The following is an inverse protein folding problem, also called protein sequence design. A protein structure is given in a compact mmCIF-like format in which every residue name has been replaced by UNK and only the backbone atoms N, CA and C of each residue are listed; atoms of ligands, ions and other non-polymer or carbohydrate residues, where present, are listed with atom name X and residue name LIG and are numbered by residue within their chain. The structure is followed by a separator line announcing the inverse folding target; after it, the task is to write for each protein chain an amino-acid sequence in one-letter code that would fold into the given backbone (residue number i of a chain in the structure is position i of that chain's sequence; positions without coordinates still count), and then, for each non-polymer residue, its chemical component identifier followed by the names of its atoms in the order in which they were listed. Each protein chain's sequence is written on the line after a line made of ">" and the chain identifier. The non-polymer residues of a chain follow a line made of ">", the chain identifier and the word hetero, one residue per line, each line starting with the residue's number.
data_IF_284622414128
#
_entry.id   IF_284622414128
#
_cell.length_a   1.000
_cell.length_b   1.000
_cell.length_c   1.000
_cell.angle_alpha   90.00
_cell.angle_beta   90.00
_cell.angle_gamma   90.00
#
_symmetry.space_group_name_H-M   'P 1'
#
loop_
_entity.id
_entity.type
_entity.pdbx_description
1 polymer ?
#
# COMPACT_ATOMS: atom_id res chain seq x y z
N UNK A 1 -8.04 1.58 11.71
CA UNK A 1 -6.96 0.72 12.10
C UNK A 1 -6.30 1.80 12.54
N UNK A 2 -5.91 1.87 13.75
CA UNK A 2 -4.76 3.05 14.43
C UNK A 2 -3.34 2.54 14.21
N UNK A 3 -2.76 3.04 14.04
CA UNK A 3 -1.35 2.66 13.46
C UNK A 3 -0.70 3.26 15.01
N UNK A 4 0.48 2.82 15.55
CA UNK A 4 1.62 2.96 16.89
C UNK A 4 2.09 4.56 16.48
N UNK A 5 1.76 4.78 15.67
CA UNK A 5 2.38 6.41 15.31
C UNK A 5 1.43 7.58 15.49
N UNK A 6 0.28 7.21 16.08
CA UNK A 6 -0.79 8.17 15.87
C UNK A 6 -0.78 8.63 17.44
N UNK A 7 0.32 8.48 18.37
CA UNK A 7 0.46 9.28 19.84
C UNK A 7 1.04 10.21 20.63
N UNK A 8 0.94 11.01 19.43
CA UNK A 8 1.84 12.47 19.99
C UNK A 8 0.88 13.87 19.34
N UNK A 9 -0.19 13.68 19.17
CA UNK A 9 -1.30 14.92 18.77
C UNK A 9 -2.82 14.93 19.35
N UNK A 10 -2.54 14.61 20.94
CA UNK A 10 -4.29 14.79 21.38
C UNK A 10 -4.05 15.20 22.90
N UNK A 11 -2.99 16.17 22.83
CA UNK A 11 -3.51 16.94 24.62
C UNK A 11 -2.80 18.28 24.28
N UNK A 12 -3.83 19.33 23.69
CA UNK A 12 -4.06 20.63 24.29
C UNK A 12 -4.55 20.55 25.61
N UNK A 13 -3.29 20.88 26.69
CA UNK A 13 -3.18 21.14 27.72
C UNK A 13 -2.64 22.88 28.07
N UNK A 14 -3.28 23.52 28.44
CA UNK A 14 -3.20 25.07 28.57
C UNK A 14 -1.45 25.30 29.31
N UNK A 15 -0.75 25.94 28.60
CA UNK A 15 0.39 25.61 29.70
C UNK A 15 0.36 26.57 30.72
N UNK A 16 0.85 25.86 31.81
CA UNK A 16 1.73 26.26 33.18
C UNK A 16 2.81 27.11 33.26
N UNK A 17 2.99 28.64 33.63
CA UNK A 17 3.79 29.36 33.53
C UNK A 17 4.72 28.47 34.09
N UNK A 18 5.71 28.37 32.96
CA UNK A 18 7.42 27.53 33.43
C UNK A 18 8.32 28.31 33.89
N UNK A 19 8.76 28.16 34.68
CA UNK A 19 10.54 29.28 34.88
C UNK A 19 10.93 29.45 33.84
N UNK A 20 11.61 30.29 33.42
CA UNK A 20 12.44 30.79 32.15
C UNK A 20 13.62 30.04 32.15
N UNK A 21 14.47 29.48 32.76
CA UNK A 21 15.24 28.18 33.02
C UNK A 21 14.62 26.95 31.88
N UNK A 22 13.51 26.41 32.36
CA UNK A 22 12.59 25.29 31.56
C UNK A 22 12.64 25.65 30.45
N UNK A 23 11.89 26.59 30.08
CA UNK A 23 11.86 26.99 28.59
C UNK A 23 12.89 27.07 27.71
N UNK A 24 14.17 27.47 28.66
CA UNK A 24 15.15 27.16 27.71
C UNK A 24 16.12 26.31 27.65
N UNK A 25 15.98 25.17 28.84
CA UNK A 25 16.44 23.82 28.42
C UNK A 25 15.25 23.38 27.43
N UNK A 26 14.55 23.33 27.02
CA UNK A 26 12.78 22.44 26.34
C UNK A 26 12.94 23.61 24.76
N UNK A 27 13.21 24.70 24.71
CA UNK A 27 14.02 25.26 23.28
C UNK A 27 15.74 24.67 23.01
N UNK A 28 16.48 24.65 23.70
CA UNK A 28 17.60 23.57 23.41
C UNK A 28 17.59 22.47 22.81
N UNK A 29 16.35 21.94 22.78
CA UNK A 29 16.10 20.45 22.49
C UNK A 29 15.22 19.84 21.35
N UNK A 30 14.16 21.19 21.02
CA UNK A 30 13.34 21.11 20.36
C UNK A 30 14.45 21.54 19.14
N UNK A 31 15.12 20.55 17.95
CA UNK A 31 15.35 20.76 16.58
C UNK A 31 14.57 20.20 15.65
N UNK A 32 13.75 20.90 15.11
CA UNK A 32 13.13 20.44 14.03
C UNK A 32 14.16 19.94 12.86
N UNK A 33 14.16 18.89 12.17
CA UNK A 33 14.67 18.86 10.86
C UNK A 33 13.80 18.78 9.68
N UNK A 34 13.76 19.45 8.90
CA UNK A 34 12.75 19.22 7.82
C UNK A 34 11.43 19.88 8.06
N UNK A 35 11.17 20.45 9.46
CA UNK A 35 9.84 21.01 9.95
C UNK A 35 9.23 19.43 10.56
N UNK A 36 9.98 18.70 10.67
CA UNK A 36 9.86 17.72 11.52
C UNK A 36 10.19 17.31 12.99
N UNK A 37 9.70 16.71 13.99
CA UNK A 37 10.18 16.62 15.31
C UNK A 37 11.32 15.51 15.55
N UNK A 38 12.52 15.56 15.76
CA UNK A 38 13.77 15.55 16.47
C UNK A 38 13.91 14.95 17.74
N UNK A 39 14.02 13.39 18.06
CA UNK A 39 14.06 13.66 19.86
C UNK A 39 15.43 13.03 19.92
N UNK A 40 16.58 14.21 20.15
CA UNK A 40 17.90 13.57 20.46
C UNK A 40 18.35 12.89 21.41
N UNK A 41 17.28 12.21 22.16
CA UNK A 41 17.46 11.78 23.19
C UNK A 41 17.39 10.18 23.13
N UNK A 42 16.70 9.68 21.51
CA UNK A 42 16.20 8.53 21.36
C UNK A 42 16.61 8.41 19.82
N UNK A 43 17.38 9.51 19.63
CA UNK A 43 17.41 9.74 17.93
C UNK A 43 16.61 9.03 16.74
N UNK A 44 15.22 8.90 17.60
CA UNK A 44 14.19 8.51 16.34
C UNK A 44 13.45 9.83 15.68
N UNK A 45 13.57 10.17 14.48
CA UNK A 45 12.67 10.63 13.44
C UNK A 45 11.65 9.68 13.02
N UNK A 46 10.42 9.81 12.81
CA UNK A 46 9.47 9.75 12.33
C UNK A 46 8.56 10.68 11.81
N UNK A 47 9.00 11.05 10.33
CA UNK A 47 8.14 12.18 9.64
C UNK A 47 6.48 11.93 9.41
N UNK A 48 6.41 13.15 9.76
CA UNK A 48 4.82 12.81 9.87
C UNK A 48 4.23 12.43 8.64
N UNK A 49 3.23 11.35 8.60
CA UNK A 49 2.29 10.88 7.26
C UNK A 49 1.82 12.66 6.43
N UNK A 50 1.94 11.86 5.43
CA UNK A 50 2.08 13.18 4.39
C UNK A 50 3.19 14.24 3.95
N UNK A 51 3.94 14.11 4.56
CA UNK A 51 5.35 15.22 4.57
C UNK A 51 5.84 14.63 3.53
N UNK A 52 6.25 15.75 2.46
CA UNK A 52 6.53 15.50 1.26
C UNK A 52 8.33 16.22 1.31
N UNK A 53 8.91 15.72 0.44
CA UNK A 53 10.75 16.07 0.49
C UNK A 53 11.29 15.67 -0.59
N UNK A 54 11.89 16.32 -1.55
CA UNK A 54 12.39 16.58 -2.56
C UNK A 54 13.83 15.57 -2.07
N UNK A 55 14.10 15.01 -3.55
CA UNK A 55 15.81 14.42 -3.55
C UNK A 55 16.03 14.49 -5.12
N UNK A 56 17.00 14.82 -5.58
CA UNK A 56 17.72 15.18 -7.03
C UNK A 56 18.51 13.16 -6.79
N UNK A 57 17.85 12.76 -8.09
CA UNK A 57 17.82 11.04 -8.33
C UNK A 57 18.70 11.44 -9.98
N UNK A 58 18.89 10.69 -10.27
CA UNK A 58 19.56 10.00 -12.20
C UNK A 58 18.80 9.09 -12.34
N UNK A 59 18.97 8.66 -13.86
CA UNK A 59 18.18 7.57 -14.14
C UNK A 59 19.17 6.32 -13.88
N UNK A 60 20.18 6.34 -13.33
CA UNK A 60 21.35 5.07 -12.93
C UNK A 60 20.42 4.64 -11.74
N UNK A 61 19.96 5.59 -10.78
CA UNK A 61 19.90 5.29 -9.35
C UNK A 61 19.02 4.09 -9.04
N UNK A 62 18.84 3.03 -8.35
CA UNK A 62 17.79 2.06 -7.89
C UNK A 62 17.25 2.63 -6.82
N UNK A 63 16.19 2.10 -6.79
CA UNK A 63 15.69 2.21 -5.42
C UNK A 63 16.32 2.13 -3.99
N UNK A 64 16.88 1.32 -3.99
CA UNK A 64 17.69 1.18 -2.72
C UNK A 64 19.01 2.65 -2.97
N UNK A 65 19.07 2.72 -3.46
CA UNK A 65 20.06 4.20 -3.47
C UNK A 65 19.08 5.74 -3.20
N UNK A 66 18.02 5.78 -3.82
CA UNK A 66 16.89 6.61 -3.54
C UNK A 66 16.46 6.43 -2.36
N UNK A 67 16.06 5.10 -1.70
CA UNK A 67 15.57 4.66 -0.47
C UNK A 67 16.64 5.56 0.38
N UNK A 68 18.29 5.63 0.74
CA UNK A 68 19.00 5.76 1.62
C UNK A 68 19.05 7.08 1.38
N UNK A 69 19.14 7.40 0.15
CA UNK A 69 18.58 9.26 0.40
C UNK A 69 17.70 9.69 0.98
N UNK A 70 16.82 9.23 0.94
CA UNK A 70 15.66 9.77 2.00
C UNK A 70 15.66 9.38 3.28
N UNK A 71 16.33 8.22 3.60
CA UNK A 71 16.04 7.56 4.85
C UNK A 71 17.05 8.82 5.15
N UNK A 72 18.46 9.06 5.24
CA UNK A 72 19.73 9.87 5.36
C UNK A 72 18.99 11.55 5.35
N UNK A 73 18.29 12.05 4.22
CA UNK A 73 17.54 13.18 4.57
C UNK A 73 17.15 12.89 5.69
N UNK A 74 16.15 12.52 6.13
CA UNK A 74 15.00 12.26 7.72
C UNK A 74 15.78 11.47 8.69
N UNK A 75 17.15 11.36 8.67
CA UNK A 75 17.89 10.90 9.67
C UNK A 75 17.41 10.10 10.20
N UNK A 76 16.73 8.43 9.39
CA UNK A 76 16.23 7.67 10.24
C UNK A 76 16.83 6.33 10.43
N UNK A 77 17.06 5.96 11.88
CA UNK A 77 18.37 5.12 12.37
C UNK A 77 18.05 3.58 11.38
N UNK A 78 16.71 3.58 11.07
CA UNK A 78 16.56 1.83 10.98
C UNK A 78 17.04 1.74 9.54
N UNK A 79 17.25 0.52 9.49
CA UNK A 79 17.59 0.26 8.19
C UNK A 79 17.23 0.39 6.74
N UNK A 80 17.66 0.58 5.59
CA UNK A 80 16.65 0.63 4.37
C UNK A 80 15.78 -0.88 3.78
N UNK A 81 16.35 -1.71 4.12
CA UNK A 81 15.39 -3.36 4.60
C UNK A 81 13.98 -2.73 4.94
N UNK A 82 13.70 -2.23 6.03
CA UNK A 82 12.18 -1.85 6.56
C UNK A 82 11.16 -0.88 6.06
N UNK A 83 12.16 -0.73 4.90
CA UNK A 83 11.34 0.98 4.26
C UNK A 83 10.76 0.09 2.80
N UNK A 84 10.16 0.55 1.92
CA UNK A 84 9.94 0.25 0.71
C UNK A 84 9.42 1.38 -0.12
N UNK A 85 9.73 1.70 -1.35
CA UNK A 85 9.06 2.85 -2.05
C UNK A 85 7.99 2.00 -2.85
N UNK A 86 6.84 2.83 -2.63
CA UNK A 86 5.49 2.57 -3.12
C UNK A 86 4.73 3.86 -4.09
N UNK A 87 4.35 2.67 -5.17
CA UNK A 87 3.71 3.73 -5.99
C UNK A 87 2.07 4.07 -5.66
N UNK A 88 1.36 4.93 -5.51
CA UNK A 88 0.05 5.46 -5.25
C UNK A 88 -0.76 5.97 -6.12
N UNK A 89 -1.71 5.43 -7.13
CA UNK A 89 -2.14 6.08 -7.97
C UNK A 89 -3.46 6.76 -7.21
N UNK A 90 -4.15 7.49 -7.45
CA UNK A 90 -5.77 7.86 -7.75
C UNK A 90 -6.70 6.87 -7.84
N UNK A 91 -6.43 5.71 -8.17
CA UNK A 91 -7.26 5.05 -8.34
C UNK A 91 -7.12 4.34 -7.18
N UNK A 92 -6.40 4.08 -6.45
CA UNK A 92 -6.45 3.60 -4.98
C UNK A 92 -4.87 2.35 -5.36
N UNK A 93 -4.61 1.93 -6.28
CA UNK A 93 -3.89 1.22 -6.66
C UNK A 93 -2.26 1.57 -6.29
N UNK A 94 -1.85 0.53 -5.39
CA UNK A 94 -0.67 0.60 -4.84
C UNK A 94 0.28 -0.68 -4.93
N UNK A 95 1.40 -0.39 -6.04
CA UNK A 95 2.67 -1.09 -6.42
C UNK A 95 3.73 -0.95 -6.01
N UNK A 96 5.07 -2.08 -5.00
CA UNK A 96 5.85 -1.77 -4.82
C UNK A 96 7.31 -2.03 -5.59
N UNK A 97 7.82 -0.93 -5.24
CA UNK A 97 8.72 -0.44 -6.56
C UNK A 97 10.16 -1.35 -5.87
N UNK A 98 10.79 -2.40 -7.06
CA UNK A 98 11.30 -3.71 -6.59
C UNK A 98 13.57 -2.75 -6.19
N UNK A 99 13.44 -3.72 -6.05
CA UNK A 99 15.29 -3.20 -5.24
C UNK A 99 15.98 -2.51 -6.53
N UNK A 100 15.79 -3.23 -7.30
CA UNK A 100 16.65 -3.32 -8.62
C UNK A 100 15.71 -2.42 -10.06
N UNK A 101 14.73 -1.91 -9.67
CA UNK A 101 13.92 -0.57 -10.70
C UNK A 101 14.39 0.19 -10.27
N UNK A 102 14.11 1.52 -11.32
CA UNK A 102 14.90 3.24 -10.98
C UNK A 102 13.35 4.06 -10.94
N UNK A 103 13.16 4.48 -9.79
CA UNK A 103 12.43 5.30 -9.45
C UNK A 103 12.00 6.45 -10.25
N UNK A 104 13.11 7.11 -11.08
CA UNK A 104 12.94 7.54 -12.05
C UNK A 104 12.30 7.89 -13.04
N UNK A 105 12.98 6.73 -13.83
CA UNK A 105 12.17 5.93 -15.05
C UNK A 105 10.83 5.70 -14.35
N UNK A 106 10.16 5.11 -13.28
CA UNK A 106 8.57 4.68 -12.86
C UNK A 106 8.09 6.34 -12.52
N UNK A 107 8.77 7.58 -12.48
CA UNK A 107 8.01 8.56 -12.15
C UNK A 107 7.85 9.25 -13.67
N UNK A 108 8.85 8.92 -14.66
CA UNK A 108 8.43 9.53 -16.16
C UNK A 108 7.37 8.32 -16.54
N UNK A 109 7.48 7.23 -16.53
CA UNK A 109 6.28 6.40 -16.87
C UNK A 109 4.92 6.80 -16.77
N UNK A 110 4.60 6.77 -15.32
CA UNK A 110 3.55 7.37 -14.50
C UNK A 110 3.32 8.76 -14.64
N UNK A 111 3.82 10.06 -15.40
CA UNK A 111 3.78 11.20 -15.31
C UNK A 111 4.30 12.43 -14.37
N UNK A 112 4.36 13.37 -14.16
CA UNK A 112 4.38 14.62 -13.77
C UNK A 112 3.63 14.85 -12.44
N UNK A 113 2.16 14.48 -12.83
CA UNK A 113 1.15 15.23 -12.14
C UNK A 113 0.93 14.11 -10.79
N UNK A 114 1.03 14.85 -9.73
CA UNK A 114 1.41 14.41 -8.09
C UNK A 114 -0.46 14.13 -8.07
N UNK A 115 -1.57 14.37 -8.58
CA UNK A 115 -2.49 14.36 -8.57
C UNK A 115 -2.75 12.35 -8.89
N UNK A 116 -2.27 11.95 -10.10
CA UNK A 116 -2.53 10.49 -10.63
C UNK A 116 -2.08 9.95 -9.98
N UNK A 117 -0.12 10.23 -9.65
CA UNK A 117 0.70 9.41 -9.19
C UNK A 117 1.59 9.49 -7.98
N UNK A 118 1.94 9.56 -7.07
CA UNK A 118 2.50 9.24 -6.18
C UNK A 118 3.42 8.65 -5.72
N UNK A 119 4.99 8.91 -5.67
CA UNK A 119 5.54 7.90 -4.48
C UNK A 119 5.79 8.21 -3.44
N UNK A 120 6.09 7.37 -2.06
CA UNK A 120 5.73 7.20 -1.02
C UNK A 120 6.71 6.21 -0.22
N UNK A 121 7.30 6.96 0.40
CA UNK A 121 8.39 5.90 1.65
C UNK A 121 7.08 5.16 2.66
N UNK A 122 7.50 4.00 2.28
CA UNK A 122 6.31 3.35 3.25
C UNK A 122 7.33 2.18 4.18
N UNK A 123 7.30 1.75 5.40
CA UNK A 123 7.46 0.77 6.25
C UNK A 123 7.13 -0.41 5.59
N UNK A 124 7.86 -1.53 5.21
CA UNK A 124 8.32 -2.57 4.14
C UNK A 124 6.69 -3.76 4.81
N UNK A 125 6.50 -3.86 6.37
CA UNK A 125 5.70 -4.82 6.96
C UNK A 125 3.90 -4.29 7.25
N UNK A 126 3.94 -2.93 6.55
CA UNK A 126 2.58 -2.25 6.12
C UNK A 126 2.34 -1.56 5.18
N UNK A 127 2.90 -1.85 4.06
CA UNK A 127 3.06 -1.91 2.20
C UNK A 127 2.41 -2.84 1.90
N UNK A 128 0.60 -3.04 1.99
CA UNK A 128 0.21 -3.82 1.06
C UNK A 128 -0.05 -3.53 -0.15
N UNK A 129 0.61 -4.31 -0.89
CA UNK A 129 0.27 -4.54 -2.94
C UNK A 129 -1.64 -4.17 -3.14
N UNK A 130 -2.05 -3.14 -3.71
CA UNK A 130 -3.37 -3.21 -4.42
C UNK A 130 -3.25 -3.39 -5.54
N UNK A 131 -3.11 -4.89 -6.37
CA UNK A 131 -3.76 -4.48 -7.53
C UNK A 131 -4.61 -3.82 -8.47
N UNK A 132 -4.45 -3.53 -9.64
CA UNK A 132 -5.15 -2.57 -10.61
C UNK A 132 -6.88 -3.04 -10.33
N UNK A 133 -7.34 -4.48 -10.55
CA UNK A 133 -8.43 -4.45 -10.55
C UNK A 133 -9.14 -4.72 -8.91
N UNK A 134 -8.01 -4.95 -7.98
CA UNK A 134 -8.69 -4.35 -6.54
C UNK A 134 -9.13 -3.37 -6.06
N UNK A 135 -8.46 -2.30 -6.66
CA UNK A 135 -8.46 -0.38 -5.94
C UNK A 135 -9.54 -0.09 -6.37
N UNK A 136 -10.34 -0.63 -7.86
CA UNK A 136 -11.77 -0.26 -8.03
C UNK A 136 -12.47 -0.25 -6.73
N UNK A 137 -12.45 -1.06 -6.11
CA UNK A 137 -13.63 -1.92 -4.82
C UNK A 137 -12.85 -0.93 -3.79
N UNK A 138 -12.07 -0.28 -3.35
CA UNK A 138 -11.82 0.24 -2.52
C UNK A 138 -12.81 1.39 -1.85
N UNK A 139 -13.57 2.02 -3.15
CA UNK A 139 -14.04 2.93 -2.63
C UNK A 139 -15.75 2.62 -2.34
N UNK A 140 -16.18 1.62 -2.18
CA UNK A 140 -16.98 0.92 -1.85
C UNK A 140 -17.17 0.87 -0.32
N UNK A 141 -18.71 1.03 0.67
CA UNK A 141 -18.53 0.84 1.68
C UNK A 141 -18.88 -1.18 1.91
N UNK A 142 -18.40 -1.36 2.75
CA UNK A 142 -18.52 -2.79 3.71
C UNK A 142 -19.62 -3.68 2.87
N UNK A 143 -21.25 -3.29 3.52
CA UNK A 143 -22.21 -4.09 2.73
C UNK A 143 -22.26 -3.98 1.60
N UNK A 144 -21.90 -3.11 0.59
CA UNK A 144 -21.86 -3.10 -0.41
C UNK A 144 -20.78 -4.09 -0.99
N UNK A 145 -19.59 -4.19 -1.09
CA UNK A 145 -18.36 -5.37 -0.99
C UNK A 145 -19.28 -6.33 -0.89
N UNK A 146 -19.80 -7.05 0.52
CA UNK A 146 -20.27 -8.08 0.62
C UNK A 146 -21.64 -8.32 -0.60
N UNK A 147 -22.15 -7.78 -0.74
CA UNK A 147 -23.29 -7.85 -1.98
C UNK A 147 -22.78 -8.52 -2.97
N UNK A 148 -21.49 -7.46 -3.72
CA UNK A 148 -20.86 -8.25 -4.60
C UNK A 148 -20.69 -9.54 -4.47
N UNK A 149 -19.60 -10.22 -3.27
CA UNK A 149 -19.36 -11.60 -2.61
C UNK A 149 -20.29 -12.51 -3.17
N UNK A 150 -21.79 -11.75 -2.65
CA UNK A 150 -23.17 -12.83 -2.70
C UNK A 150 -23.40 -13.08 -4.12
N UNK A 151 -23.30 -12.33 -4.67
CA UNK A 151 -23.78 -12.18 -6.19
C UNK A 151 -22.77 -12.99 -7.18
N UNK A 152 -21.72 -12.67 -7.05
CA UNK A 152 -20.29 -13.64 -7.39
C UNK A 152 -20.91 -15.31 -7.23
N UNK A 153 -21.05 -15.32 -6.12
CA UNK A 153 -20.88 -16.93 -5.44
C UNK A 153 -22.32 -17.56 -5.95
N UNK A 154 -23.94 -16.63 -6.08
CA UNK A 154 -25.38 -16.89 -6.86
C UNK A 154 -24.51 -17.62 -8.15
N UNK A 155 -23.83 -16.55 -8.98
CA UNK A 155 -23.50 -16.42 -10.49
C UNK A 155 -22.79 -17.98 -10.84
N UNK A 156 -20.99 -18.18 -9.92
CA UNK A 156 -20.82 -19.26 -9.68
C UNK A 156 -22.01 -20.48 -9.50
N UNK A 157 -22.72 -20.52 -8.45
CA UNK A 157 -23.57 -21.99 -8.29
C UNK A 157 -24.03 -21.93 -9.69
N UNK A 158 -24.58 -21.13 -10.40
CA UNK A 158 -25.77 -21.60 -11.50
C UNK A 158 -24.39 -21.99 -12.39
N UNK A 159 -23.04 -21.95 -12.85
CA UNK A 159 -22.77 -22.20 -14.09
C UNK A 159 -21.94 -23.64 -13.81
N UNK A 160 -21.66 -24.01 -11.89
CA UNK A 160 -21.92 -25.40 -11.76
C UNK A 160 -22.95 -26.03 -12.34
N UNK A 161 -24.21 -25.84 -11.60
CA UNK A 161 -25.43 -26.26 -12.03
C UNK A 161 -25.37 -26.72 -13.33
N UNK A 162 -25.02 -25.69 -13.99
CA UNK A 162 -25.22 -25.68 -15.65
C UNK A 162 -24.37 -26.72 -16.22
N UNK A 163 -23.10 -26.35 -16.10
CA UNK A 163 -22.05 -27.34 -16.39
C UNK A 163 -22.33 -28.66 -15.81
N UNK A 164 -22.64 -28.82 -14.74
CA UNK A 164 -22.50 -30.52 -14.22
C UNK A 164 -24.24 -30.87 -14.96
N UNK A 165 -25.41 -29.91 -15.57
CA UNK A 165 -26.41 -30.78 -15.89
C UNK A 165 -25.99 -31.11 -17.81
N UNK A 166 -25.44 -30.16 -18.39
CA UNK A 166 -24.70 -30.60 -19.43
C UNK A 166 -24.03 -32.28 -19.36
N UNK A 167 -22.91 -31.99 -18.55
CA UNK A 167 -22.34 -33.25 -18.42
C UNK A 167 -22.78 -34.70 -18.42
N UNK A 168 -23.63 -34.35 -17.78
CA UNK A 168 -24.81 -35.50 -17.15
C UNK A 168 -25.17 -35.83 -18.50
N UNK A 169 -26.18 -34.90 -19.43
CA UNK A 169 -26.84 -34.87 -20.40
C UNK A 169 -25.60 -35.43 -21.31
N UNK A 170 -24.22 -35.32 -21.75
CA UNK A 170 -23.60 -35.78 -22.59
C UNK A 170 -22.96 -36.69 -22.45
N UNK A 171 -22.78 -37.43 -20.85
CA UNK A 171 -22.19 -38.82 -20.20
C UNK A 171 -23.69 -39.66 -20.84
N UNK A 172 -24.78 -39.28 -20.60
CA UNK A 172 -26.03 -40.31 -20.66
C UNK A 172 -25.78 -40.70 -22.18
N UNK A 173 -26.10 -39.50 -22.92
CA UNK A 173 -25.58 -39.54 -24.55
C UNK A 173 -24.99 -40.51 -25.04
N UNK A 174 -23.06 -40.76 -24.42
CA UNK A 174 -22.80 -41.06 -24.43
C UNK A 174 -22.50 -42.91 -24.46
N UNK A 175 -23.15 -43.06 -23.34
CA UNK A 175 -24.07 -44.33 -22.32
C UNK A 175 -24.86 -45.29 -23.71
N UNK A 176 -25.40 -44.12 -23.90
CA UNK A 176 -26.47 -44.38 -24.70
C UNK A 176 -26.02 -45.39 -26.36
N UNK A 177 -25.09 -44.69 -26.99
CA UNK A 177 -24.60 -44.83 -28.20
C UNK A 177 -23.79 -45.70 -27.96
N UNK A 178 -22.89 -46.06 -26.75
CA UNK A 178 -22.20 -47.16 -26.41
C UNK A 178 -23.05 -48.12 -26.47
N UNK A 179 -24.03 -48.63 -25.79
CA UNK A 179 -25.11 -50.08 -25.60
C UNK A 179 -25.71 -50.08 -26.75
N UNK A 180 -26.16 -49.13 -27.94
CA UNK A 180 -26.53 -49.12 -29.29
C UNK A 180 -25.38 -50.27 -29.95
N UNK A 181 -24.15 -49.25 -29.80
CA UNK A 181 -22.99 -50.34 -30.84
C UNK A 181 -22.64 -51.96 -30.21
N UNK A 182 -23.14 -51.90 -28.85
CA UNK A 182 -22.74 -53.53 -28.21
C UNK A 182 -23.96 -54.33 -29.19
N UNK A 183 -25.17 -53.97 -29.15
CA UNK A 183 -26.28 -54.59 -29.21
C UNK A 183 -26.48 -54.50 -30.66
N UNK A 184 -25.53 -54.07 -31.83
CA UNK A 184 -25.40 -53.79 -33.37
C UNK A 184 -24.34 -55.00 -33.38
N UNK A 185 -24.15 -56.70 -32.73
CA UNK A 185 -22.38 -56.86 -32.56
C UNK A 185 -23.32 -57.98 -32.72
#
# INVERSE_FOLDING_TARGET
>A
MRTKSDAACVIQRRPRARAPGEAQRIRRHRFSINGHFYNHKTSVFTPAYGSVTNVRVNSTMTTVHVLTLLLNKFRVENGPSEFALYIVHESGERTKLKDCEYPLISRILHGPCEKIARIFLMEADLGEEVPHDVAQYIKFEMPVLDSFVEKLKEEEEREIIKLTTKFQALRLTMLQRLEQLVEAK
#
